data_IF_566709230786
#
_entry.id   IF_566709230786
#
_cell.length_a   1.000
_cell.length_b   1.000
_cell.length_c   1.000
_cell.angle_alpha   90.00
_cell.angle_beta   90.00
_cell.angle_gamma   90.00
#
_symmetry.space_group_name_H-M   'P 1'
#
loop_
_entity.id
_entity.type
_entity.pdbx_description
1 polymer ?
#
# COMPACT_ATOMS: atom_id res chain seq x y z
N UNK A 1 39.39 -26.51 -12.19
CA UNK A 1 39.47 -26.62 -11.17
C UNK A 1 38.98 -25.33 -10.20
N UNK A 2 38.30 -24.05 -10.48
CA UNK A 2 37.51 -23.23 -9.75
C UNK A 2 36.18 -23.72 -9.85
N UNK A 3 35.33 -24.53 -10.29
CA UNK A 3 34.29 -24.96 -9.94
C UNK A 3 34.08 -25.82 -8.81
N UNK A 4 35.36 -26.75 -8.42
CA UNK A 4 35.43 -27.74 -7.45
C UNK A 4 35.72 -27.13 -6.22
N UNK A 5 36.40 -26.10 -5.81
CA UNK A 5 36.48 -24.94 -5.21
C UNK A 5 34.88 -24.23 -4.94
N UNK A 6 34.46 -24.14 -5.61
CA UNK A 6 32.80 -23.07 -4.96
C UNK A 6 31.91 -24.04 -4.75
N UNK A 7 31.73 -25.35 -5.26
CA UNK A 7 31.45 -26.44 -4.60
C UNK A 7 31.52 -26.71 -3.18
N UNK A 8 33.18 -27.11 -2.81
CA UNK A 8 33.72 -27.00 -1.78
C UNK A 8 33.27 -26.25 -1.16
N UNK A 9 33.40 -24.89 -1.43
CA UNK A 9 32.95 -23.65 -0.15
C UNK A 9 31.28 -23.89 -0.27
N UNK A 10 30.64 -23.91 -0.64
CA UNK A 10 29.40 -23.78 -0.48
C UNK A 10 28.66 -25.07 -0.03
N UNK A 11 29.73 -26.73 0.31
CA UNK A 11 29.23 -27.29 1.11
C UNK A 11 29.95 -27.52 2.34
N UNK A 12 30.99 -26.54 2.74
CA UNK A 12 31.40 -25.98 3.90
C UNK A 12 31.05 -25.33 4.40
N UNK A 13 29.93 -24.48 4.15
CA UNK A 13 29.39 -23.02 4.16
C UNK A 13 28.23 -23.77 5.64
N UNK A 14 28.40 -24.07 6.12
CA UNK A 14 27.44 -23.92 7.41
C UNK A 14 26.26 -23.27 7.74
N UNK A 15 25.36 -23.27 7.47
CA UNK A 15 24.20 -22.40 7.15
C UNK A 15 24.30 -21.78 8.80
N UNK A 16 24.74 -20.31 8.13
CA UNK A 16 24.75 -19.66 9.93
C UNK A 16 22.85 -19.00 10.55
N UNK A 17 22.65 -19.95 11.90
CA UNK A 17 21.78 -19.65 11.94
C UNK A 17 20.93 -18.67 12.43
N UNK A 18 22.08 -17.85 12.83
CA UNK A 18 21.71 -16.44 12.69
C UNK A 18 21.41 -15.91 11.70
N UNK A 19 22.09 -16.17 10.47
CA UNK A 19 21.57 -15.54 9.45
C UNK A 19 19.93 -15.75 8.90
N UNK A 20 19.85 -17.14 8.84
CA UNK A 20 18.66 -17.92 8.33
C UNK A 20 17.39 -17.10 9.40
N UNK A 21 17.55 -16.98 10.51
CA UNK A 21 16.74 -16.17 11.67
C UNK A 21 16.76 -14.73 10.95
N UNK A 22 17.63 -13.93 10.86
CA UNK A 22 17.78 -12.76 10.14
C UNK A 22 17.01 -12.55 8.85
N UNK A 23 16.97 -13.52 8.05
CA UNK A 23 16.67 -13.88 6.51
C UNK A 23 14.61 -13.93 6.86
N UNK A 24 14.90 -14.68 7.79
CA UNK A 24 13.03 -14.92 8.52
C UNK A 24 12.59 -13.54 9.01
N UNK A 25 13.23 -12.85 9.71
CA UNK A 25 12.77 -12.24 10.16
C UNK A 25 12.86 -10.86 9.41
N UNK A 26 13.20 -10.40 8.77
CA UNK A 26 13.16 -9.99 7.08
C UNK A 26 12.50 -9.83 6.59
N UNK A 27 11.78 -11.44 6.00
CA UNK A 27 11.03 -11.65 4.87
C UNK A 27 9.59 -11.16 5.88
N UNK A 28 9.39 -11.63 7.30
CA UNK A 28 8.01 -10.69 8.22
C UNK A 28 8.04 -9.87 8.30
N UNK A 29 9.01 -8.80 8.75
CA UNK A 29 8.68 -6.99 8.31
C UNK A 29 8.67 -6.86 6.81
N UNK A 30 9.19 -7.20 6.02
CA UNK A 30 8.74 -6.53 4.46
C UNK A 30 7.23 -7.35 3.90
N UNK A 31 6.76 -8.65 4.22
CA UNK A 31 4.95 -8.43 4.84
C UNK A 31 4.24 -7.61 5.51
N UNK A 32 5.16 -7.39 6.81
CA UNK A 32 4.40 -6.30 7.74
C UNK A 32 4.24 -5.06 6.95
N UNK A 33 5.38 -4.82 6.31
CA UNK A 33 5.06 -3.01 5.92
C UNK A 33 4.50 -2.98 4.87
N UNK A 34 4.26 -4.27 3.88
CA UNK A 34 3.56 -4.67 2.49
C UNK A 34 1.85 -3.86 2.91
N UNK A 35 1.69 -4.54 4.25
CA UNK A 35 0.42 -5.05 4.49
C UNK A 35 0.05 -3.21 4.92
N UNK A 36 0.95 -2.36 5.28
CA UNK A 36 0.74 -1.24 6.11
C UNK A 36 0.27 -0.30 5.03
N UNK A 37 1.64 -0.54 3.62
CA UNK A 37 1.57 -0.03 3.05
C UNK A 37 -0.38 0.15 1.75
N UNK A 38 -0.67 -0.83 2.04
CA UNK A 38 -1.64 -1.20 1.16
C UNK A 38 -2.98 -0.69 1.75
N UNK A 39 -2.78 -0.53 3.06
CA UNK A 39 -3.55 0.08 3.98
C UNK A 39 -4.00 1.68 3.37
N UNK A 40 -2.60 2.48 3.41
CA UNK A 40 -2.55 3.54 2.90
C UNK A 40 -3.20 4.12 1.10
N UNK A 41 -2.87 2.80 0.62
CA UNK A 41 -3.94 2.94 -0.61
C UNK A 41 -4.73 2.89 -0.60
N UNK A 42 -5.78 1.90 0.39
CA UNK A 42 -7.26 1.94 0.85
C UNK A 42 -7.43 3.43 0.72
N UNK A 43 -6.88 4.09 2.01
CA UNK A 43 -7.28 5.01 2.55
C UNK A 43 -7.27 6.14 1.39
N UNK A 44 -6.48 6.23 0.26
CA UNK A 44 -6.60 7.29 -1.08
C UNK A 44 -7.54 7.00 -1.80
N UNK A 45 -7.65 5.62 -1.79
CA UNK A 45 -9.13 5.39 -2.62
C UNK A 45 -10.26 5.65 -2.21
N UNK A 46 -10.69 5.22 -0.71
CA UNK A 46 -11.81 5.61 0.00
C UNK A 46 -11.75 7.64 -0.10
N UNK A 47 -10.52 7.96 0.56
CA UNK A 47 -10.57 9.61 0.16
C UNK A 47 -11.23 9.95 -0.80
N UNK A 48 -10.78 9.43 -2.27
CA UNK A 48 -11.12 10.09 -3.56
C UNK A 48 -12.71 10.12 -3.73
N UNK A 49 -13.29 8.48 -3.72
CA UNK A 49 -14.73 8.51 -3.64
C UNK A 49 -15.32 9.26 -2.93
N UNK A 50 -15.20 9.64 -1.38
CA UNK A 50 -15.92 10.41 -0.61
C UNK A 50 -15.85 11.92 -1.05
N UNK A 51 -15.11 12.16 -1.02
CA UNK A 51 -14.38 13.71 -1.92
C UNK A 51 -15.39 13.69 -3.08
N UNK A 52 -15.36 12.90 -3.85
CA UNK A 52 -16.66 12.92 -5.46
C UNK A 52 -17.93 12.34 -5.18
N UNK A 53 -18.39 12.45 -4.26
CA UNK A 53 -19.11 12.33 -3.23
C UNK A 53 -20.29 13.41 -3.05
N UNK A 54 -19.17 14.14 -1.77
CA UNK A 54 -19.82 15.34 -1.35
C UNK A 54 -19.72 16.71 -2.88
N UNK A 55 -18.61 16.90 -3.28
CA UNK A 55 -18.82 17.50 -4.53
C UNK A 55 -20.14 17.12 -5.67
N UNK A 56 -20.43 15.71 -5.96
CA UNK A 56 -21.48 15.84 -6.24
C UNK A 56 -22.93 16.63 -5.30
N UNK A 57 -23.11 16.31 -4.21
CA UNK A 57 -23.92 16.66 -3.20
C UNK A 57 -23.74 18.04 -3.35
N UNK A 58 -22.69 19.02 -3.21
CA UNK A 58 -22.60 20.33 -2.94
C UNK A 58 -23.23 20.96 -4.17
N UNK A 59 -22.56 20.65 -5.70
CA UNK A 59 -23.15 20.94 -6.81
C UNK A 59 -24.74 20.67 -7.22
N UNK A 60 -25.19 20.30 -6.26
CA UNK A 60 -27.16 19.61 -6.57
C UNK A 60 -27.74 20.58 -5.42
N UNK A 61 -26.98 20.97 -4.49
CA UNK A 61 -27.29 22.08 -3.70
C UNK A 61 -27.58 23.42 -4.21
N UNK A 62 -26.06 23.72 -4.92
CA UNK A 62 -25.88 24.94 -6.01
C UNK A 62 -27.09 25.20 -6.81
N UNK A 63 -27.51 23.97 -7.24
CA UNK A 63 -27.99 23.59 -8.50
C UNK A 63 -29.94 24.11 -8.00
N UNK A 64 -30.04 23.90 -6.37
CA UNK A 64 -31.38 24.12 -6.30
C UNK A 64 -31.45 25.33 -5.53
N UNK A 65 -30.36 25.78 -5.39
CA UNK A 65 -30.24 27.39 -4.97
C UNK A 65 -31.04 28.36 -5.68
N UNK A 66 -29.83 27.72 -6.99
CA UNK A 66 -30.17 28.44 -8.00
C UNK A 66 -31.69 28.70 -8.81
N UNK A 67 -32.06 27.49 -9.27
CA UNK A 67 -33.34 27.55 -9.05
C UNK A 67 -34.40 28.34 -8.04
N UNK A 68 -34.61 27.93 -6.48
CA UNK A 68 -34.81 29.03 -6.00
C UNK A 68 -35.06 30.39 -5.64
N UNK A 69 -33.88 30.59 -5.67
CA UNK A 69 -33.72 32.30 -6.30
C UNK A 69 -34.14 32.63 -7.06
N UNK A 70 -34.34 32.35 -8.27
CA UNK A 70 -34.82 32.46 -9.59
C UNK A 70 -35.88 32.32 -9.88
N UNK A 71 -36.85 31.85 -8.94
CA UNK A 71 -38.24 31.96 -8.74
C UNK A 71 -38.65 32.66 -7.79
N UNK A 72 -38.16 32.94 -6.82
CA UNK A 72 -38.21 34.21 -5.74
C UNK A 72 -38.42 35.44 -6.25
N UNK A 73 -37.87 35.88 -7.59
CA UNK A 73 -37.78 37.42 -8.61
C UNK A 73 -38.83 37.24 -9.40
#
# INVERSE_FOLDING_TARGET
MEYAKYLENAATKAPNPQLEREEERKSRLEEELSMIESFEYMEIDLKEEVQEYYNREIRACDRNIAYFEGVSA
#
